data_IF_312533145190
#
_entry.id   IF_312533145190
#
_cell.length_a   1.000
_cell.length_b   1.000
_cell.length_c   1.000
_cell.angle_alpha   90.00
_cell.angle_beta   90.00
_cell.angle_gamma   90.00
#
_symmetry.space_group_name_H-M   'P 1'
#
loop_
_entity.id
_entity.type
_entity.pdbx_description
1 polymer ?
#
# COMPACT_ATOMS: atom_id res chain seq x y z
N UNK A 1 -3.34 13.34 0.30
CA UNK A 1 -3.15 11.87 -0.04
C UNK A 1 -1.97 11.23 0.58
N UNK A 2 -1.11 11.76 1.12
CA UNK A 2 0.25 10.80 1.75
C UNK A 2 -1.01 10.45 3.17
N UNK A 3 -1.46 11.23 3.87
CA UNK A 3 -2.19 10.75 5.02
C UNK A 3 -2.99 9.52 4.65
N UNK A 4 -3.53 9.46 3.71
CA UNK A 4 -4.70 8.48 3.61
C UNK A 4 -4.52 7.15 2.61
N UNK A 5 -3.76 7.46 1.73
CA UNK A 5 -3.17 6.54 1.07
C UNK A 5 -1.87 6.16 0.50
N UNK A 6 -0.85 7.09 2.05
CA UNK A 6 0.57 6.69 1.75
C UNK A 6 0.76 5.12 2.36
N UNK A 7 2.26 4.92 2.47
CA UNK A 7 2.71 3.66 2.63
C UNK A 7 2.21 3.43 4.26
N UNK A 8 2.46 4.28 5.35
CA UNK A 8 2.05 3.72 6.06
C UNK A 8 0.48 3.64 6.76
N UNK A 9 0.14 4.63 5.94
CA UNK A 9 -1.79 4.65 6.11
C UNK A 9 -2.06 3.08 5.88
N UNK A 10 -1.57 2.39 4.91
CA UNK A 10 -1.47 1.44 4.39
C UNK A 10 -1.07 0.47 5.16
N UNK A 11 -0.24 0.08 5.44
CA UNK A 11 0.39 -0.63 7.01
C UNK A 11 -0.44 -0.67 8.47
N UNK A 12 -0.91 0.40 8.81
CA UNK A 12 -1.33 0.05 9.97
C UNK A 12 -3.17 -0.41 9.85
N UNK A 13 -3.47 -0.92 8.64
CA UNK A 13 -4.49 -1.66 8.48
C UNK A 13 -4.33 -3.16 8.06
N UNK A 14 -5.37 -4.06 8.38
CA UNK A 14 -5.49 -5.05 7.63
C UNK A 14 -5.20 -5.46 6.10
N UNK A 15 -6.23 -4.36 5.86
CA UNK A 15 -6.85 -4.27 4.22
C UNK A 15 -6.07 -3.45 3.33
N UNK A 16 -5.26 -3.05 4.06
CA UNK A 16 -4.46 -2.00 3.37
C UNK A 16 -2.63 -2.86 3.14
N UNK A 17 -2.26 -4.01 4.13
CA UNK A 17 -1.38 -4.49 3.89
C UNK A 17 -1.74 -5.48 2.56
N UNK A 18 -3.26 -5.89 2.38
CA UNK A 18 -3.42 -6.83 1.46
C UNK A 18 -2.97 -6.08 -0.25
N UNK A 19 -3.45 -5.01 0.09
CA UNK A 19 -2.93 -3.90 -1.33
C UNK A 19 -1.92 -3.76 -1.18
N UNK A 20 -0.88 -3.55 -0.51
CA UNK A 20 0.67 -3.30 -0.36
C UNK A 20 1.19 -4.90 -1.46
N UNK A 21 0.39 -5.63 -0.74
CA UNK A 21 0.61 -7.36 -0.81
C UNK A 21 0.64 -8.13 -2.52
N UNK A 22 -0.52 -7.46 -3.38
CA UNK A 22 -0.99 -7.79 -3.73
C UNK A 22 -0.43 -6.80 -5.30
N UNK A 23 0.17 -5.15 -4.70
CA UNK A 23 1.09 -4.58 -5.58
C UNK A 23 2.30 -4.94 -5.64
N UNK A 24 2.74 -5.59 -4.51
CA UNK A 24 4.31 -6.05 -5.02
C UNK A 24 4.20 -7.39 -5.46
N UNK A 25 3.12 -8.72 -5.51
CA UNK A 25 2.62 -9.69 -6.35
C UNK A 25 2.73 -9.36 -7.83
N UNK A 26 2.15 -7.80 -8.24
CA UNK A 26 2.16 -7.47 -9.68
C UNK A 26 3.42 -6.81 -10.21
N UNK A 27 4.39 -6.78 -9.34
CA UNK A 27 6.28 -6.19 -9.66
C UNK A 27 5.33 -4.57 -9.81
N UNK A 28 4.42 -3.53 -9.19
CA UNK A 28 4.58 -2.14 -9.48
C UNK A 28 5.69 -1.51 -9.01
N UNK A 29 6.10 -0.72 -9.65
CA UNK A 29 7.06 0.14 -9.46
C UNK A 29 6.91 0.93 -8.48
N UNK A 30 5.87 1.47 -8.14
CA UNK A 30 5.37 2.38 -6.97
C UNK A 30 4.20 1.34 -6.34
N UNK A 31 4.08 1.74 -5.14
CA UNK A 31 3.50 0.73 -3.93
C UNK A 31 2.29 1.94 -3.79
N UNK A 32 2.37 2.92 -3.11
CA UNK A 32 1.88 3.55 -2.35
C UNK A 32 2.29 5.14 -2.93
N UNK A 33 1.27 6.24 -3.13
CA UNK A 33 1.22 7.38 -2.93
C UNK A 33 1.61 8.65 -2.05
#
# INVERSE_FOLDING_TARGET
RKRTHGFRARMATRSGRAVLNARRAKGRKRLAV
#
